data_IF_665328836054
#
_entry.id   IF_665328836054
#
_cell.length_a   1.000
_cell.length_b   1.000
_cell.length_c   1.000
_cell.angle_alpha   90.00
_cell.angle_beta   90.00
_cell.angle_gamma   90.00
#
_symmetry.space_group_name_H-M   'P 1'
#
loop_
_entity.id
_entity.type
_entity.pdbx_description
1 polymer ?
#
# COMPACT_ATOMS: atom_id res chain seq x y z
N UNK A 1 26.67 36.35 27.57
CA UNK A 1 25.50 36.78 27.19
C UNK A 1 25.69 35.62 25.74
N UNK A 2 25.24 34.39 25.55
CA UNK A 2 25.27 33.51 24.53
C UNK A 2 23.89 33.56 23.76
N UNK A 3 23.71 34.01 22.38
CA UNK A 3 23.13 34.97 21.64
C UNK A 3 22.31 33.16 21.27
N UNK A 4 21.02 33.20 21.36
CA UNK A 4 20.26 31.84 21.23
C UNK A 4 19.71 32.21 19.56
N UNK A 5 21.01 31.50 18.81
CA UNK A 5 20.07 31.65 17.25
C UNK A 5 18.83 30.52 17.12
N UNK A 6 17.97 30.88 16.72
CA UNK A 6 16.57 30.30 16.33
C UNK A 6 16.51 29.69 15.35
N UNK A 7 17.77 29.39 14.83
CA UNK A 7 18.16 28.02 13.59
C UNK A 7 18.64 27.16 13.74
N UNK A 8 18.97 27.06 15.16
CA UNK A 8 19.34 25.43 15.43
C UNK A 8 18.26 24.42 15.87
N UNK A 9 17.73 23.46 15.06
CA UNK A 9 17.02 22.62 15.52
C UNK A 9 17.28 21.70 16.64
N UNK A 10 16.66 21.37 17.77
CA UNK A 10 17.04 20.91 19.00
C UNK A 10 16.80 19.39 18.44
N UNK A 11 16.24 19.23 17.52
CA UNK A 11 16.30 17.87 17.10
C UNK A 11 17.68 17.18 16.96
N UNK A 12 17.94 15.90 17.83
CA UNK A 12 19.34 15.09 17.55
C UNK A 12 18.95 14.68 16.08
N UNK A 13 18.04 14.49 15.58
CA UNK A 13 18.37 13.40 14.37
C UNK A 13 18.58 14.71 13.03
N UNK A 14 18.46 15.93 13.26
CA UNK A 14 18.87 17.23 12.91
C UNK A 14 20.52 17.52 12.57
N UNK A 15 20.92 17.26 13.71
CA UNK A 15 22.65 17.55 14.14
C UNK A 15 23.34 16.47 13.43
N UNK A 16 23.21 15.63 12.42
CA UNK A 16 23.65 14.80 11.73
C UNK A 16 23.11 15.52 10.04
N UNK A 17 23.28 16.73 10.21
CA UNK A 17 22.89 17.46 8.65
C UNK A 17 24.49 16.77 7.45
N UNK A 18 25.93 16.44 8.49
CA UNK A 18 26.43 15.54 7.15
C UNK A 18 25.72 14.67 6.90
N UNK A 19 24.56 14.16 7.48
CA UNK A 19 24.59 12.93 6.62
C UNK A 19 23.30 13.18 5.29
N UNK A 20 23.12 14.60 5.05
CA UNK A 20 22.62 15.03 4.07
C UNK A 20 23.24 16.03 2.86
N UNK A 21 24.07 16.41 3.47
CA UNK A 21 25.12 16.96 2.58
C UNK A 21 25.48 16.20 1.22
N UNK A 22 24.85 17.41 -0.04
CA UNK A 22 25.34 16.59 -1.03
C UNK A 22 26.92 16.27 -1.24
N UNK A 23 27.22 14.88 -1.11
CA UNK A 23 28.90 14.59 -1.44
C UNK A 23 29.32 14.86 -2.48
N UNK A 24 30.07 15.62 -2.88
CA UNK A 24 30.35 16.15 -3.97
C UNK A 24 31.16 15.25 -5.01
N UNK A 25 30.13 15.32 -6.15
CA UNK A 25 30.38 14.06 -6.83
C UNK A 25 29.61 12.77 -6.97
N UNK A 26 28.90 12.83 -5.68
CA UNK A 26 28.06 11.89 -5.61
C UNK A 26 26.62 12.08 -6.47
N UNK A 27 25.87 11.19 -7.56
CA UNK A 27 24.79 11.20 -8.21
C UNK A 27 23.65 11.24 -7.13
N UNK A 28 22.44 12.28 -7.44
CA UNK A 28 21.48 12.52 -7.00
C UNK A 28 20.50 12.25 -7.45
N UNK A 29 19.36 11.53 -6.70
CA UNK A 29 17.95 10.86 -6.88
C UNK A 29 17.41 11.78 -8.04
N UNK A 30 16.51 11.01 -9.16
CA UNK A 30 15.86 11.46 -9.87
C UNK A 30 14.80 11.02 -9.92
N UNK A 31 13.63 11.71 -10.89
CA UNK A 31 12.23 11.31 -10.89
C UNK A 31 12.34 10.17 -11.30
N UNK A 32 13.05 9.89 -12.88
CA UNK A 32 13.20 8.75 -13.48
C UNK A 32 13.98 7.79 -12.59
N UNK A 33 14.51 7.32 -11.80
CA UNK A 33 15.11 6.67 -10.94
C UNK A 33 14.47 6.17 -10.10
N UNK A 34 13.23 7.07 -9.71
CA UNK A 34 11.84 6.25 -8.29
C UNK A 34 11.40 5.68 -9.37
N UNK A 35 11.09 6.57 -10.49
CA UNK A 35 9.36 5.82 -11.81
C UNK A 35 10.39 4.02 -11.92
N UNK A 36 12.01 4.34 -12.26
CA UNK A 36 12.88 2.62 -12.51
C UNK A 36 12.41 1.79 -11.50
N UNK A 37 12.72 2.56 -10.20
CA UNK A 37 12.96 1.58 -9.11
C UNK A 37 11.31 0.73 -8.46
N UNK A 38 10.32 1.64 -8.78
CA UNK A 38 8.71 1.52 -8.92
C UNK A 38 8.55 0.31 -9.31
N UNK A 39 8.49 0.42 -10.88
CA UNK A 39 8.48 0.07 -12.18
C UNK A 39 9.00 -1.59 -11.72
N UNK A 40 10.54 -1.52 -11.30
CA UNK A 40 11.53 -3.04 -11.17
C UNK A 40 10.67 -3.82 -10.14
N UNK A 41 10.33 -2.93 -8.60
CA UNK A 41 9.65 -3.91 -7.13
C UNK A 41 8.41 -3.96 -7.76
N UNK A 42 7.44 -3.56 -8.46
CA UNK A 42 5.97 -4.10 -9.09
C UNK A 42 6.25 -5.20 -9.71
N UNK A 43 7.53 -5.50 -10.88
CA UNK A 43 7.37 -6.48 -11.61
C UNK A 43 7.75 -7.68 -10.45
N UNK A 44 9.21 -7.59 -9.68
CA UNK A 44 9.41 -8.28 -8.45
C UNK A 44 7.91 -8.86 -7.80
N UNK A 45 7.22 -7.72 -7.33
CA UNK A 45 6.21 -8.07 -6.17
C UNK A 45 4.68 -9.11 -7.38
N UNK A 46 4.95 -8.67 -8.65
CA UNK A 46 3.71 -9.83 -9.58
C UNK A 46 4.31 -11.32 -9.44
N UNK A 47 6.08 -11.30 -9.69
CA UNK A 47 6.39 -12.49 -9.73
C UNK A 47 5.97 -13.09 -8.25
N UNK A 48 6.08 -12.69 -7.23
CA UNK A 48 5.93 -12.92 -5.40
C UNK A 48 4.01 -13.42 -5.63
N UNK A 49 3.67 -12.31 -6.46
CA UNK A 49 2.27 -12.93 -6.55
C UNK A 49 1.74 -14.32 -7.77
N UNK A 50 2.78 -13.98 -8.29
CA UNK A 50 2.57 -15.63 -8.85
C UNK A 50 2.80 -17.02 -8.59
N UNK A 51 3.91 -16.37 -7.63
CA UNK A 51 4.38 -18.03 -6.61
C UNK A 51 3.41 -18.02 -5.21
N UNK A 52 2.65 -17.20 -4.71
CA UNK A 52 1.79 -17.00 -3.68
C UNK A 52 0.70 -18.32 -4.52
N UNK A 53 -0.28 -17.48 -6.01
CA UNK A 53 -1.18 -18.64 -6.33
C UNK A 53 -0.79 -19.88 -6.57
N UNK A 54 0.43 -19.80 -6.86
CA UNK A 54 1.04 -21.45 -7.88
C UNK A 54 1.15 -22.65 -5.88
N UNK A 55 1.29 -21.68 -5.07
CA UNK A 55 1.64 -22.29 -3.46
C UNK A 55 -0.15 -22.29 -2.96
N UNK A 56 -1.28 -21.61 -3.18
CA UNK A 56 -2.25 -22.38 -2.75
C UNK A 56 -3.15 -23.39 -2.78
N UNK A 57 -3.00 -23.74 -3.87
CA UNK A 57 -3.55 -25.70 -3.92
C UNK A 57 -2.30 -26.51 -3.72
N UNK A 58 -1.60 -26.18 -2.77
CA UNK A 58 -0.52 -27.57 -2.07
C UNK A 58 -1.18 -27.62 -0.63
N UNK A 59 -1.58 -26.16 -0.15
CA UNK A 59 -1.48 -25.78 1.33
C UNK A 59 -3.13 -25.87 1.80
N UNK A 60 -3.35 -26.69 2.19
CA UNK A 60 -5.21 -26.74 2.86
C UNK A 60 -5.36 -25.49 3.81
N UNK A 61 -6.73 -25.61 4.10
CA UNK A 61 -6.87 -24.00 4.05
C UNK A 61 -6.56 -23.35 5.40
N UNK A 62 -5.60 -24.38 6.51
CA UNK A 62 -5.32 -23.92 7.57
C UNK A 62 -3.99 -23.30 7.23
N UNK A 63 -3.55 -24.05 6.25
CA UNK A 63 -1.79 -23.71 6.09
C UNK A 63 -1.67 -22.25 5.82
N UNK A 64 -2.65 -22.16 4.96
CA UNK A 64 -3.21 -20.43 3.82
C UNK A 64 -2.95 -19.45 4.88
N UNK A 65 -3.90 -19.69 6.23
CA UNK A 65 -4.19 -18.39 6.90
C UNK A 65 -3.18 -18.12 7.42
N UNK A 66 -2.42 -19.57 7.93
CA UNK A 66 -0.71 -19.78 8.61
C UNK A 66 0.27 -18.76 7.69
N UNK A 67 0.68 -19.26 6.71
CA UNK A 67 1.23 -18.41 5.63
C UNK A 67 1.19 -16.66 5.07
N UNK A 68 -0.43 -16.37 5.19
CA UNK A 68 -0.51 -15.87 4.83
C UNK A 68 0.05 -14.70 6.35
N UNK A 69 -0.42 -15.16 6.91
CA UNK A 69 -0.14 -14.49 8.53
C UNK A 69 1.20 -14.00 8.61
N UNK A 70 1.86 -15.16 8.57
CA UNK A 70 3.12 -15.06 8.39
C UNK A 70 3.94 -13.91 7.28
N UNK A 71 3.70 -14.02 6.18
CA UNK A 71 3.45 -13.04 5.12
C UNK A 71 3.54 -11.80 5.60
N UNK A 72 2.22 -11.58 6.63
CA UNK A 72 1.83 -10.44 6.65
C UNK A 72 2.55 -9.48 8.38
N UNK A 73 3.25 -10.32 8.63
CA UNK A 73 4.04 -10.03 9.56
C UNK A 73 5.19 -9.97 9.58
N UNK A 74 5.95 -10.59 8.47
CA UNK A 74 7.16 -10.16 8.10
C UNK A 74 7.31 -8.74 7.14
N UNK A 75 6.29 -8.59 6.39
CA UNK A 75 6.03 -7.22 5.51
C UNK A 75 5.81 -5.76 6.89
N UNK A 76 4.85 -6.25 7.54
CA UNK A 76 5.33 -5.38 8.67
C UNK A 76 6.43 -5.19 9.39
N UNK A 77 6.85 -6.31 9.61
CA UNK A 77 8.51 -6.08 9.86
C UNK A 77 9.53 -5.51 9.32
N UNK A 78 9.60 -5.73 7.44
CA UNK A 78 10.40 -5.02 6.72
C UNK A 78 9.69 -3.76 6.51
N UNK A 79 8.24 -2.97 6.52
CA UNK A 79 8.22 -1.90 6.25
C UNK A 79 8.87 -1.16 7.38
N UNK A 80 8.77 -1.21 9.24
CA UNK A 80 9.34 -0.70 9.86
C UNK A 80 10.79 -0.49 9.96
N UNK A 81 11.53 -1.52 9.28
CA UNK A 81 13.10 -1.54 9.34
C UNK A 81 13.33 -0.79 8.39
N UNK A 82 12.85 -0.88 7.04
CA UNK A 82 12.68 0.52 5.87
C UNK A 82 12.25 1.58 6.10
N UNK A 83 11.69 1.86 6.47
CA UNK A 83 11.53 3.37 7.10
C UNK A 83 12.35 3.75 8.60
N UNK A 84 12.94 2.90 9.39
CA UNK A 84 13.59 3.32 10.29
C UNK A 84 15.20 3.23 9.99
N UNK A 85 15.47 2.90 8.33
CA UNK A 85 16.89 2.69 7.69
C UNK A 85 16.89 3.16 6.29
N UNK A 86 16.23 4.10 6.04
CA UNK A 86 16.07 4.59 4.30
C UNK A 86 17.16 3.94 3.78
N UNK A 87 18.55 4.23 4.31
CA UNK A 87 19.55 3.65 3.14
C UNK A 87 19.82 2.09 3.05
N UNK A 88 18.77 1.16 3.95
CA UNK A 88 18.98 -0.42 3.86
C UNK A 88 17.58 -0.81 2.20
N UNK A 89 17.16 0.55 2.09
CA UNK A 89 15.93 0.16 1.27
C UNK A 89 16.37 -0.35 -0.32
N UNK A 90 17.78 -0.43 -0.60
CA UNK A 90 18.24 -1.20 -2.12
C UNK A 90 18.22 -2.70 -2.03
N UNK A 91 18.09 -3.18 -0.60
CA UNK A 91 18.38 -4.83 -0.42
C UNK A 91 16.58 -4.99 0.37
N UNK A 92 16.43 -4.26 1.49
CA UNK A 92 15.05 -4.69 1.77
C UNK A 92 13.43 -4.48 0.87
N UNK A 93 13.63 -3.28 0.10
CA UNK A 93 12.80 -3.06 -0.70
C UNK A 93 12.42 -4.63 -1.55
N UNK A 94 13.41 -4.88 -2.60
CA UNK A 94 12.96 -5.99 -3.55
C UNK A 94 12.38 -7.18 -2.36
N UNK A 95 13.02 -7.66 -1.27
CA UNK A 95 13.02 -8.46 -0.16
C UNK A 95 11.29 -8.68 -0.09
N UNK A 96 11.20 -7.33 0.26
CA UNK A 96 9.64 -6.79 0.68
C UNK A 96 8.67 -7.06 -0.49
N UNK A 97 9.13 -6.81 -1.48
CA UNK A 97 8.41 -6.80 -2.78
C UNK A 97 7.88 -8.33 -3.19
N UNK A 98 8.78 -8.76 -3.30
CA UNK A 98 8.32 -10.37 -3.30
C UNK A 98 7.58 -11.04 -2.33
N UNK A 99 8.05 -11.02 -0.71
CA UNK A 99 6.99 -11.34 -0.11
C UNK A 99 5.27 -10.39 -0.16
N UNK A 100 5.26 -9.42 -0.18
CA UNK A 100 4.14 -8.71 -0.37
C UNK A 100 3.46 -9.42 -1.70
N UNK A 101 4.13 -9.34 -2.67
CA UNK A 101 3.79 -10.04 -3.92
C UNK A 101 3.15 -11.59 -3.39
N UNK A 102 3.47 -12.11 -2.80
CA UNK A 102 3.08 -13.88 -2.32
C UNK A 102 1.90 -13.27 -1.56
N UNK A 103 1.67 -12.25 -0.33
CA UNK A 103 0.42 -11.99 0.21
C UNK A 103 -0.32 -11.84 -0.50
N UNK A 104 -0.22 -10.99 -2.12
CA UNK A 104 -1.33 -10.15 -2.65
C UNK A 104 -1.74 -11.49 -3.25
N UNK A 105 -1.12 -12.73 -3.63
CA UNK A 105 -1.56 -13.18 -4.74
C UNK A 105 -2.35 -14.35 -4.33
N UNK A 106 -1.99 -15.02 -2.59
CA UNK A 106 -2.61 -15.44 -2.05
C UNK A 106 -3.97 -14.91 -1.56
N UNK A 107 -4.05 -13.82 -1.02
CA UNK A 107 -5.02 -12.95 -1.01
C UNK A 107 -6.11 -13.09 -2.35
N UNK A 108 -5.62 -12.69 -3.09
CA UNK A 108 -6.37 -12.82 -4.56
C UNK A 108 -7.21 -14.34 -4.85
N UNK A 109 -6.60 -14.89 -4.85
CA UNK A 109 -6.68 -16.29 -5.22
C UNK A 109 -7.73 -16.99 -4.02
N UNK A 110 -7.67 -16.60 -2.28
CA UNK A 110 -9.10 -16.57 -1.39
C UNK A 110 -10.56 -15.63 -2.45
N UNK A 111 -9.93 -14.59 -2.41
CA UNK A 111 -11.19 -14.22 -2.80
C UNK A 111 -12.01 -15.06 -4.22
N UNK A 112 -11.12 -15.15 -5.17
CA UNK A 112 -11.50 -16.09 -6.31
C UNK A 112 -11.90 -17.56 -5.91
N UNK A 113 -11.21 -18.15 -4.99
CA UNK A 113 -11.59 -19.16 -4.33
C UNK A 113 -13.49 -18.72 -4.00
N UNK A 114 -13.34 -17.76 -3.01
CA UNK A 114 -14.89 -17.75 -2.35
C UNK A 114 -15.69 -17.12 -3.11
N UNK A 115 -15.63 -16.89 -3.95
CA UNK A 115 -16.57 -16.50 -5.14
C UNK A 115 -16.93 -17.68 -5.68
N UNK A 116 -15.87 -18.49 -6.46
CA UNK A 116 -16.08 -19.66 -7.28
C UNK A 116 -16.90 -20.62 -6.28
N UNK A 117 -16.68 -20.58 -4.92
CA UNK A 117 -17.68 -21.69 -4.11
C UNK A 117 -19.53 -20.64 -3.95
N UNK A 118 -19.35 -19.56 -4.49
CA UNK A 118 -21.14 -19.34 -4.32
C UNK A 118 -21.26 -19.15 -5.86
N UNK A 119 -20.77 -19.89 -6.95
CA UNK A 119 -21.28 -19.95 -8.54
C UNK A 119 -20.84 -18.44 -9.09
N UNK A 120 -20.30 -17.53 -8.79
CA UNK A 120 -19.82 -16.12 -9.43
C UNK A 120 -18.50 -16.57 -10.15
N UNK A 121 -18.24 -15.89 -11.30
CA UNK A 121 -17.52 -15.74 -12.25
C UNK A 121 -17.03 -14.77 -12.30
N UNK A 122 -15.39 -14.08 -12.61
CA UNK A 122 -15.13 -12.77 -12.79
C UNK A 122 -14.61 -12.74 -13.98
N UNK A 123 -15.07 -12.53 -15.13
CA UNK A 123 -14.46 -11.92 -16.43
C UNK A 123 -12.58 -11.51 -15.98
N UNK A 124 -11.84 -12.80 -16.35
CA UNK A 124 -10.60 -12.17 -16.38
C UNK A 124 -10.04 -12.79 -14.87
N UNK A 125 -11.23 -13.00 -14.11
CA UNK A 125 -10.42 -13.09 -12.51
C UNK A 125 -10.11 -12.09 -11.87
N UNK A 126 -10.31 -12.44 -10.98
CA UNK A 126 -10.26 -10.86 -9.67
C UNK A 126 -8.94 -10.09 -9.58
N UNK A 127 -7.71 -10.71 -10.04
CA UNK A 127 -6.34 -10.28 -10.20
C UNK A 127 -6.45 -9.38 -11.22
N UNK A 128 -7.09 -9.60 -12.89
CA UNK A 128 -6.81 -9.31 -13.39
C UNK A 128 -7.28 -7.65 -13.24
N UNK A 129 -8.60 -7.48 -12.79
CA UNK A 129 -9.43 -6.31 -12.67
C UNK A 129 -9.55 -5.86 -11.78
N UNK A 130 -8.64 -5.84 -10.07
CA UNK A 130 -8.00 -5.31 -9.54
C UNK A 130 -6.59 -4.54 -10.04
N UNK A 131 -6.08 -5.43 -11.03
CA UNK A 131 -4.70 -4.46 -11.32
C UNK A 131 -4.86 -3.50 -12.51
N UNK A 132 -6.07 -3.45 -12.81
CA UNK A 132 -6.68 -2.74 -13.79
C UNK A 132 -6.99 -1.25 -13.48
N UNK A 133 -7.68 -1.52 -12.26
CA UNK A 133 -8.34 -0.45 -11.46
C UNK A 133 -6.86 0.06 -10.77
N UNK A 134 -6.01 -0.72 -10.26
CA UNK A 134 -4.80 0.11 -9.51
C UNK A 134 -4.12 0.85 -10.24
N UNK A 135 -3.94 0.46 -11.60
CA UNK A 135 -2.43 1.88 -12.60
C UNK A 135 -3.68 2.45 -13.17
N UNK A 136 -5.12 2.17 -13.31
CA UNK A 136 -6.19 3.41 -13.92
C UNK A 136 -5.90 4.81 -12.33
N UNK A 137 -5.93 4.19 -10.89
CA UNK A 137 -6.45 4.91 -9.94
C UNK A 137 -4.70 5.91 -10.05
N UNK A 138 -3.53 5.10 -10.16
CA UNK A 138 -2.26 5.63 -10.14
C UNK A 138 -1.96 6.48 -11.32
N UNK A 139 -2.61 6.26 -12.54
CA UNK A 139 -2.17 7.17 -13.95
C UNK A 139 -3.13 8.46 -13.70
N UNK A 140 -4.93 8.00 -13.08
CA UNK A 140 -5.01 9.88 -12.84
C UNK A 140 -4.82 10.05 -11.40
N UNK A 141 -4.32 9.49 -10.38
CA UNK A 141 -3.78 10.35 -9.04
C UNK A 141 -2.15 11.05 -9.79
N UNK A 142 -1.62 10.75 -11.22
CA UNK A 142 -0.52 10.79 -11.46
C UNK A 142 -0.67 12.50 -11.96
N UNK A 143 -1.91 12.27 -12.92
CA UNK A 143 -2.55 13.12 -13.91
C UNK A 143 -2.74 14.58 -12.95
N UNK A 144 -3.41 13.94 -11.73
CA UNK A 144 -4.10 15.03 -10.73
C UNK A 144 -3.23 16.40 -10.33
N UNK A 145 -1.82 14.88 -10.08
CA UNK A 145 -0.77 15.68 -9.20
C UNK A 145 0.69 16.62 -10.02
N UNK A 146 0.46 16.25 -11.43
CA UNK A 146 1.53 16.84 -12.41
C UNK A 146 0.58 18.22 -12.88
N UNK A 147 -0.87 18.16 -13.11
CA UNK A 147 -1.85 19.31 -13.61
C UNK A 147 -1.84 20.24 -12.28
N UNK A 148 -1.40 20.04 -10.88
CA UNK A 148 -1.72 20.80 -9.88
C UNK A 148 -3.33 21.02 -9.28
N UNK A 149 -4.02 20.35 -9.85
CA UNK A 149 -5.24 20.03 -9.95
C UNK A 149 -5.40 19.64 -7.96
N UNK A 150 -4.82 18.89 -7.93
CA UNK A 150 -4.48 18.48 -6.13
C UNK A 150 -3.05 18.62 -5.19
N UNK A 151 -2.63 19.28 -4.60
CA UNK A 151 -1.88 19.09 -3.95
C UNK A 151 -1.46 18.59 -2.45
N UNK A 152 -0.38 18.47 -2.42
CA UNK A 152 -0.09 17.92 -0.63
C UNK A 152 -0.14 18.90 0.14
N UNK A 153 -0.63 19.87 0.51
CA UNK A 153 -1.06 21.10 1.61
C UNK A 153 -0.40 20.90 2.79
N UNK A 154 -0.37 21.56 3.84
CA UNK A 154 -0.62 21.20 5.07
C UNK A 154 -1.81 20.56 5.75
N UNK A 155 -3.10 21.51 4.87
CA UNK A 155 -4.49 21.01 5.50
C UNK A 155 -5.04 19.63 5.03
N UNK A 156 -4.50 19.54 3.58
CA UNK A 156 -4.95 17.84 2.66
C UNK A 156 -3.81 17.20 3.51
N UNK A 157 -2.71 17.06 4.25
CA UNK A 157 -2.12 16.20 4.60
C UNK A 157 -2.91 15.67 6.00
N UNK A 158 -3.05 16.72 6.62
CA UNK A 158 -3.70 16.53 8.31
C UNK A 158 -5.31 16.19 7.54
N UNK A 159 -5.84 16.05 6.44
CA UNK A 159 -7.50 15.57 7.04
C UNK A 159 -6.88 14.11 6.00
N UNK A 160 -6.36 13.95 4.64
CA UNK A 160 -6.12 12.45 4.86
C UNK A 160 -5.03 11.61 6.00
N UNK A 161 -4.50 12.01 6.58
CA UNK A 161 -3.56 11.50 7.42
C UNK A 161 -4.41 11.40 8.67
N UNK A 162 -5.65 12.01 9.28
CA UNK A 162 -6.35 11.37 10.14
C UNK A 162 -7.43 10.38 9.82
N UNK A 163 -8.03 10.41 8.58
CA UNK A 163 -8.64 9.24 7.70
C UNK A 163 -7.88 7.81 7.83
N UNK A 164 -6.80 8.31 7.42
CA UNK A 164 -5.96 6.86 7.24
C UNK A 164 -5.47 6.55 8.97
N UNK A 165 -5.07 7.34 9.98
CA UNK A 165 -5.22 7.19 11.42
C UNK A 165 -6.30 6.32 11.93
N UNK A 166 -7.68 7.03 11.40
CA UNK A 166 -8.94 5.98 11.53
C UNK A 166 -9.22 4.57 11.06
N UNK A 167 -8.91 4.49 9.73
CA UNK A 167 -9.17 3.22 9.05
C UNK A 167 -8.56 2.89 9.98
N UNK A 168 -6.93 2.75 9.87
CA UNK A 168 -5.82 1.87 10.90
C UNK A 168 -6.56 1.56 12.14
N UNK A 169 -6.57 2.15 12.72
CA UNK A 169 -7.16 2.07 14.10
C UNK A 169 -8.71 1.27 14.21
N UNK A 170 -9.41 1.24 12.91
CA UNK A 170 -10.79 0.15 13.15
C UNK A 170 -10.04 -0.90 12.35
N UNK A 171 -9.16 -1.29 11.62
CA UNK A 171 -8.00 -2.24 11.03
C UNK A 171 -7.56 -2.88 12.58
N UNK A 172 -6.93 -2.56 13.08
CA UNK A 172 -6.22 -2.71 14.32
C UNK A 172 -7.29 -2.99 15.65
N UNK A 173 -8.48 -2.87 15.80
CA UNK A 173 -9.28 -2.99 16.51
C UNK A 173 -10.18 -4.14 16.37
N UNK A 174 -10.09 -3.91 14.81
CA UNK A 174 -10.70 -5.29 14.60
C UNK A 174 -10.24 -6.71 13.96
N UNK A 175 -8.73 -6.51 13.79
CA UNK A 175 -7.99 -7.69 13.66
C UNK A 175 -8.19 -8.78 14.89
N UNK A 176 -7.69 -7.97 16.73
CA UNK A 176 -8.23 -8.97 17.32
C UNK A 176 -9.67 -9.45 17.77
N UNK A 177 -9.99 -8.63 17.45
CA UNK A 177 -11.88 -8.68 17.57
C UNK A 177 -12.35 -10.32 16.68
N UNK A 178 -11.74 -10.26 15.90
CA UNK A 178 -11.64 -11.40 14.45
C UNK A 178 -11.48 -12.41 15.43
N UNK A 179 -10.12 -12.78 15.91
CA UNK A 179 -9.80 -13.68 16.82
C UNK A 179 -10.37 -14.46 17.90
N UNK A 180 -11.23 -13.65 18.42
CA UNK A 180 -12.37 -14.04 19.72
C UNK A 180 -13.13 -14.43 18.73
N UNK A 181 -13.95 -14.50 17.54
CA UNK A 181 -14.80 -14.43 17.03
C UNK A 181 -15.70 -13.47 16.99
N UNK A 182 -15.19 -12.57 16.60
CA UNK A 182 -16.16 -11.19 17.30
C UNK A 182 -15.85 -10.31 15.60
N UNK A 183 -16.93 -10.84 14.64
CA UNK A 183 -17.12 -10.13 13.25
C UNK A 183 -17.43 -8.28 13.15
N UNK A 184 -16.61 -7.59 12.68
CA UNK A 184 -16.68 -6.01 12.69
C UNK A 184 -17.59 -6.33 11.37
N UNK A 185 -18.78 -5.67 11.31
CA UNK A 185 -19.57 -5.71 9.55
C UNK A 185 -18.93 -4.51 8.96
N UNK A 186 -19.03 -5.10 7.82
CA UNK A 186 -18.47 -4.14 6.81
C UNK A 186 -17.08 -3.63 6.05
N UNK A 187 -16.01 -3.76 7.63
CA UNK A 187 -14.31 -4.09 7.37
C UNK A 187 -13.99 -5.01 6.17
N UNK A 188 -14.29 -6.38 6.12
CA UNK A 188 -13.92 -7.61 5.03
C UNK A 188 -15.27 -7.72 4.42
N UNK A 189 -14.87 -8.55 3.05
CA UNK A 189 -15.71 -8.51 2.24
C UNK A 189 -16.63 -9.90 2.67
N UNK A 190 -15.86 -10.74 3.57
CA UNK A 190 -16.25 -12.05 4.22
C UNK A 190 -17.75 -12.09 5.75
N UNK A 191 -17.45 -10.61 6.30
CA UNK A 191 -18.46 -10.54 6.75
C UNK A 191 -19.48 -9.31 6.54
N UNK A 192 -19.55 -8.75 5.30
CA UNK A 192 -20.28 -8.05 4.73
C UNK A 192 -21.45 -9.11 4.21
N UNK A 193 -22.83 -8.47 5.04
CA UNK A 193 -24.15 -9.09 3.88
C UNK A 193 -23.62 -8.97 2.44
N UNK A 194 -24.24 -10.29 1.62
CA UNK A 194 -24.26 -10.34 0.08
C UNK A 194 -25.08 -9.86 -0.16
N UNK A 195 -26.57 -9.46 0.59
CA UNK A 195 -27.48 -9.00 -0.21
C UNK A 195 -28.44 -7.89 0.64
N UNK A 196 -29.03 -6.66 -0.04
CA UNK A 196 -30.04 -5.71 0.57
C UNK A 196 -28.82 -4.22 0.40
N UNK A 197 -29.43 -3.58 1.81
CA UNK A 197 -28.65 -2.47 2.54
C UNK A 197 -27.54 -2.74 2.52
N UNK A 198 -27.30 -3.99 3.22
CA UNK A 198 -25.98 -4.05 3.94
C UNK A 198 -24.72 -4.15 2.73
N UNK A 199 -25.04 -4.68 2.04
CA UNK A 199 -24.09 -4.99 1.03
C UNK A 199 -23.73 -3.29 0.28
N UNK A 200 -24.26 -2.26 -0.49
CA UNK A 200 -24.49 -1.42 -0.41
C UNK A 200 -23.74 -0.49 0.67
N UNK A 201 -23.78 -0.66 2.09
CA UNK A 201 -23.41 0.01 2.84
C UNK A 201 -21.43 -0.31 2.94
N UNK A 202 -21.48 -1.44 2.54
CA UNK A 202 -19.93 -2.47 2.37
C UNK A 202 -19.31 -2.21 1.25
N UNK A 203 -20.18 -2.04 -0.15
CA UNK A 203 -19.57 -0.79 -1.28
C UNK A 203 -18.95 0.29 -0.83
N UNK A 204 -20.24 0.98 -0.18
CA UNK A 204 -19.37 2.41 -0.04
C UNK A 204 -18.22 2.93 0.71
N UNK A 205 -18.32 1.85 1.83
CA UNK A 205 -17.46 1.91 2.65
C UNK A 205 -15.95 1.67 1.75
N UNK A 206 -15.97 0.27 1.63
CA UNK A 206 -14.89 0.04 0.50
C UNK A 206 -14.56 1.01 -0.50
N UNK A 207 -15.07 1.63 -1.20
CA UNK A 207 -15.04 2.95 -1.80
C UNK A 207 -14.24 4.29 -1.32
N UNK A 208 -15.15 4.14 0.02
CA UNK A 208 -14.60 5.47 0.82
C UNK A 208 -12.82 5.26 1.58
N UNK A 209 -12.72 3.83 1.71
CA UNK A 209 -11.53 3.42 2.19
C UNK A 209 -9.97 3.58 0.96
N UNK A 210 -10.91 2.88 -0.64
CA UNK A 210 -9.93 3.59 -1.90
C UNK A 210 -9.41 4.49 -2.12
N UNK A 211 -10.93 5.52 -1.94
CA UNK A 211 -10.51 6.83 -2.33
C UNK A 211 -9.20 7.56 -1.06
N UNK A 212 -9.38 7.14 0.11
CA UNK A 212 -8.35 7.99 0.93
C UNK A 212 -7.07 7.24 0.66
N UNK A 213 -6.60 6.09 0.11
CA UNK A 213 -5.78 5.22 -0.10
C UNK A 213 -5.57 5.87 -1.57
N UNK A 214 -6.10 6.48 -2.50
CA UNK A 214 -5.88 7.41 -3.67
C UNK A 214 -5.08 8.12 -3.86
N UNK A 215 -5.79 9.34 -2.64
CA UNK A 215 -5.47 10.60 -2.37
C UNK A 215 -3.76 10.78 -1.72
N UNK A 216 -3.86 9.15 -0.65
CA UNK A 216 -2.16 8.93 0.06
C UNK A 216 -1.07 9.28 -1.54
N UNK A 217 -1.41 8.54 -2.59
CA UNK A 217 -0.85 8.35 -3.62
C UNK A 217 0.06 9.88 -3.65
N UNK A 218 -0.55 11.28 -4.00
CA UNK A 218 -0.64 12.63 -3.73
C UNK A 218 0.13 13.39 -2.85
N UNK A 219 0.53 12.32 -1.54
CA UNK A 219 1.03 12.61 -0.62
C UNK A 219 2.57 11.89 -0.65
N UNK A 220 2.50 11.19 -1.30
CA UNK A 220 3.82 9.94 -1.52
C UNK A 220 4.52 11.10 -2.73
N UNK A 221 3.59 11.31 -3.84
CA UNK A 221 4.27 12.48 -4.86
C UNK A 221 5.25 13.46 -4.28
N UNK A 222 4.20 14.28 -3.81
CA UNK A 222 4.76 15.54 -2.88
C UNK A 222 5.88 15.08 -1.59
N UNK A 223 6.03 14.27 -1.08
CA UNK A 223 7.41 13.74 -0.65
C UNK A 223 8.10 13.39 -1.63
N UNK A 224 8.28 12.27 -2.63
CA UNK A 224 9.18 11.83 -3.39
C UNK A 224 10.21 13.39 -4.27
N UNK A 225 8.84 14.44 -4.70
CA UNK A 225 9.41 15.55 -5.17
C UNK A 225 10.26 16.21 -4.34
N UNK A 226 9.92 16.54 -3.00
CA UNK A 226 10.88 17.08 -2.06
C UNK A 226 12.09 16.62 -1.91
N UNK A 227 12.04 15.38 -1.59
CA UNK A 227 13.25 14.41 -1.57
C UNK A 227 14.47 14.89 -2.78
N UNK A 228 13.88 14.82 -3.92
CA UNK A 228 14.63 14.62 -5.54
C UNK A 228 15.11 16.38 -5.06
N UNK A 229 14.13 17.30 -5.15
CA UNK A 229 14.87 18.80 -4.30
C UNK A 229 15.53 18.94 -4.02
N UNK A 230 15.43 18.24 -2.86
CA UNK A 230 16.74 18.59 -1.86
C UNK A 230 17.98 17.50 -1.91
N UNK A 231 18.22 17.28 -3.18
CA UNK A 231 19.49 16.57 -3.97
C UNK A 231 19.58 15.56 -2.96
N UNK A 232 18.73 14.80 -2.45
CA UNK A 232 18.90 13.20 -1.66
C UNK A 232 20.09 12.43 -2.55
N UNK A 233 20.64 11.49 -1.95
CA UNK A 233 21.25 10.76 -2.85
C UNK A 233 20.86 9.62 -3.47
N UNK A 234 21.26 9.19 -4.72
CA UNK A 234 20.58 8.12 -5.78
C UNK A 234 20.18 6.92 -4.80
N UNK A 235 20.75 6.64 -3.85
CA UNK A 235 20.10 5.44 -2.88
C UNK A 235 18.78 5.86 -2.40
N UNK A 236 18.39 6.37 -2.53
CA UNK A 236 17.11 7.20 -1.88
C UNK A 236 15.84 6.98 -3.01
N UNK A 237 16.46 6.83 -4.41
CA UNK A 237 15.15 6.40 -5.11
C UNK A 237 14.68 5.08 -4.92
N UNK A 238 15.26 3.76 -4.18
CA UNK A 238 15.13 2.23 -3.49
C UNK A 238 13.71 2.78 -2.57
N UNK A 239 13.93 3.70 -1.54
CA UNK A 239 13.05 4.01 -0.57
C UNK A 239 11.77 4.49 -0.98
N UNK A 240 11.77 5.24 -2.30
CA UNK A 240 11.30 6.14 -3.00
C UNK A 240 10.12 5.52 -3.52
N UNK A 241 10.65 4.25 -4.44
CA UNK A 241 9.97 3.41 -4.95
C UNK A 241 9.27 2.10 -3.99
N UNK A 242 10.04 2.35 -2.63
CA UNK A 242 9.30 1.05 -1.74
C UNK A 242 8.13 2.04 -1.29
N UNK A 243 7.88 2.88 -0.82
CA UNK A 243 7.01 3.82 -0.52
C UNK A 243 5.91 3.60 -1.56
N UNK A 244 5.81 3.82 -3.06
CA UNK A 244 4.91 3.87 -3.56
C UNK A 244 4.44 2.75 -3.96
N UNK A 245 5.47 1.34 -3.91
CA UNK A 245 5.17 0.07 -4.12
C UNK A 245 4.22 -0.43 -2.58
N UNK A 246 4.47 0.22 -1.62
CA UNK A 246 3.45 0.15 0.01
C UNK A 246 1.97 0.38 -0.63
N UNK A 247 1.94 1.59 -1.16
CA UNK A 247 0.92 2.50 -0.98
C UNK A 247 0.22 1.63 -2.62
N UNK A 248 1.05 1.38 -3.69
CA UNK A 248 0.33 0.49 -4.58
C UNK A 248 -0.20 -0.88 -4.17
N UNK A 249 -0.44 -1.41 -3.60
CA UNK A 249 -0.19 -2.48 -2.39
C UNK A 249 -1.44 -2.77 -1.45
N UNK A 250 -1.54 -1.61 -1.30
CA UNK A 250 -3.07 -1.12 -0.44
C UNK A 250 -4.30 -0.92 -1.61
N UNK A 251 -4.32 0.18 -2.34
CA UNK A 251 -4.81 0.55 -3.34
C UNK A 251 -5.05 -1.16 -3.99
N UNK A 252 -4.63 -1.69 -4.63
CA UNK A 252 -4.81 -3.45 -4.96
C UNK A 252 -5.90 -4.17 -4.50
N UNK A 253 -5.42 -4.12 -2.74
CA UNK A 253 -6.18 -4.87 -1.89
C UNK A 253 -7.20 -4.26 -1.56
N UNK A 254 -7.58 -3.13 -1.69
CA UNK A 254 -8.78 -2.63 -2.01
C UNK A 254 -10.09 -2.50 -3.05
N UNK A 255 -8.93 -3.01 -4.13
CA UNK A 255 -9.58 -3.06 -5.25
C UNK A 255 -9.82 -4.41 -5.57
N UNK A 256 -9.32 -5.61 -4.82
CA UNK A 256 -9.86 -6.74 -4.85
C UNK A 256 -10.51 -6.94 -4.01
N UNK A 257 -10.80 -6.27 -3.07
CA UNK A 257 -12.00 -6.39 -2.18
C UNK A 257 -13.37 -5.84 -3.53
N UNK A 258 -13.32 -4.78 -3.39
CA UNK A 258 -14.34 -3.98 -4.52
C UNK A 258 -14.62 -4.76 -5.59
N UNK A 259 -13.69 -5.55 -6.67
CA UNK A 259 -14.21 -6.20 -7.29
C UNK A 259 -15.03 -7.52 -6.78
N UNK A 260 -14.39 -8.00 -5.45
CA UNK A 260 -15.21 -9.27 -5.46
C UNK A 260 -16.84 -8.89 -4.79
N UNK A 261 -16.82 -7.96 -3.98
CA UNK A 261 -18.10 -6.86 -3.45
C UNK A 261 -18.75 -6.78 -4.54
N UNK A 262 -18.85 -6.23 -5.87
CA UNK A 262 -19.60 -6.14 -7.08
C UNK A 262 -19.93 -6.94 -7.62
N UNK A 263 -19.27 -7.96 -8.12
CA UNK A 263 -19.45 -9.29 -8.17
C UNK A 263 -20.59 -10.37 -7.59
N UNK A 264 -19.96 -10.34 -5.99
CA UNK A 264 -21.19 -10.91 -4.96
C UNK A 264 -22.70 -10.16 -5.32
N UNK A 265 -22.68 -9.12 -5.32
CA UNK A 265 -23.71 -7.85 -5.60
C UNK A 265 -24.46 -7.93 -7.20
N UNK A 266 -24.04 -8.44 -7.98
CA UNK A 266 -24.89 -9.00 -9.20
C UNK A 266 -25.21 -10.35 -9.42
N UNK A 267 -25.30 -11.02 -8.56
CA UNK A 267 -25.65 -12.10 -8.28
C UNK A 267 -27.17 -12.53 -8.39
N UNK A 268 -27.90 -11.14 -7.99
CA UNK A 268 -29.37 -11.19 -8.23
C UNK A 268 -30.02 -10.69 -9.68
#
# INVERSE_FOLDING_TARGET
>A
MRKFSLTESSNPAMKHGELFAPISGAETASVQGVINKTAMLTVIALIGGVIGVAIQPRIGGGGMIAVMLLTGIVTIGLYFVAVAKPMMAVVLAPIYAIIQGCFLGIFTSMMDAWLAASEITVAGGVALQAFIITIAILAAMLILYTLRIIQPTRKFRAVVGTCMLGIFLVYLISFPLMLFGIQVPFISVFTTPTSGSGMLIGIGVNLFILLIASLMLIIDFGMIEQRIKSGSPKRMEWFCGFIMLVSLAWIYIQSVELVARIAAANRD
#
